data_IF_437717203646
#
_entry.id   IF_437717203646
#
_cell.length_a   1.000
_cell.length_b   1.000
_cell.length_c   1.000
_cell.angle_alpha   90.00
_cell.angle_beta   90.00
_cell.angle_gamma   90.00
#
_symmetry.space_group_name_H-M   'P 1'
#
loop_
_entity.id
_entity.type
_entity.pdbx_description
1 polymer ?
#
# COMPACT_ATOMS: atom_id res chain seq x y z
N UNK A 1 -12.85 7.13 10.45
CA UNK A 1 -12.22 6.87 9.37
C UNK A 1 -11.34 6.37 9.12
N UNK A 2 -10.84 5.41 8.35
CA UNK A 2 -9.31 4.28 8.38
C UNK A 2 -8.60 4.36 7.48
N UNK A 3 -7.64 4.47 7.88
CA UNK A 3 -6.31 4.29 6.18
C UNK A 3 -6.12 3.16 6.38
N UNK A 4 -5.68 3.02 4.67
CA UNK A 4 -5.08 2.06 4.29
C UNK A 4 -3.91 2.78 3.38
N UNK A 5 -2.37 2.44 3.70
CA UNK A 5 -1.47 3.36 3.27
C UNK A 5 -0.90 2.30 2.48
N UNK A 6 -0.12 2.43 1.29
CA UNK A 6 1.10 1.71 0.44
C UNK A 6 2.22 2.52 0.68
N UNK A 7 3.02 1.69 1.35
CA UNK A 7 4.40 3.09 1.72
C UNK A 7 5.17 2.53 0.90
N UNK A 8 6.21 3.50 0.15
CA UNK A 8 7.37 3.34 -0.69
C UNK A 8 8.88 2.13 0.35
N UNK A 9 8.30 2.25 1.74
CA UNK A 9 9.55 2.03 2.23
C UNK A 9 9.04 1.47 3.96
N UNK A 10 9.44 0.32 4.36
CA UNK A 10 9.34 -0.69 5.60
C UNK A 10 9.15 0.88 6.53
N UNK A 11 8.31 0.42 7.63
CA UNK A 11 8.26 1.54 8.95
C UNK A 11 9.25 1.95 9.39
N UNK A 12 10.11 0.55 9.96
CA UNK A 12 11.62 0.50 11.18
C UNK A 12 12.40 0.88 9.98
N UNK A 13 12.49 1.90 8.29
CA UNK A 13 13.49 2.56 8.01
C UNK A 13 13.46 3.80 8.43
N UNK A 14 14.07 4.27 8.05
CA UNK A 14 14.95 6.00 8.08
C UNK A 14 13.47 6.89 8.32
N UNK A 15 13.50 7.38 9.37
CA UNK A 15 12.14 7.96 9.75
C UNK A 15 11.52 9.23 8.85
N UNK A 16 11.07 9.36 8.32
CA UNK A 16 10.27 10.36 7.52
C UNK A 16 8.67 11.04 7.80
N UNK A 17 8.31 11.99 6.78
CA UNK A 17 7.07 12.17 7.29
C UNK A 17 6.20 11.38 7.48
N UNK A 18 5.97 10.40 6.62
CA UNK A 18 4.91 9.34 6.57
C UNK A 18 4.92 8.97 8.04
N UNK A 19 5.76 8.72 8.75
CA UNK A 19 5.89 7.98 10.50
C UNK A 19 5.00 9.33 10.99
N UNK A 20 5.46 10.44 10.63
CA UNK A 20 5.28 11.83 11.55
C UNK A 20 3.64 11.52 11.68
N UNK A 21 3.07 11.52 10.46
CA UNK A 21 1.69 11.34 9.78
C UNK A 21 0.93 10.39 10.28
N UNK A 22 1.38 9.24 9.89
CA UNK A 22 0.56 7.94 10.53
C UNK A 22 0.46 7.80 11.80
N UNK A 23 1.35 7.93 12.84
CA UNK A 23 1.66 8.11 14.17
C UNK A 23 0.75 9.02 14.70
N UNK A 24 0.14 10.07 14.32
CA UNK A 24 -0.43 10.83 15.10
C UNK A 24 -2.04 10.61 14.29
N UNK A 25 -2.21 9.95 13.17
CA UNK A 25 -3.69 9.89 12.60
C UNK A 25 -3.77 8.57 13.25
N UNK A 26 -3.27 7.34 13.57
CA UNK A 26 -3.25 6.43 14.79
C UNK A 26 -3.72 7.28 16.23
N UNK A 27 -3.39 8.21 16.83
CA UNK A 27 -4.67 8.50 17.93
C UNK A 27 -5.69 8.63 18.02
N UNK A 28 -6.37 8.84 16.90
CA UNK A 28 -7.67 8.72 16.70
C UNK A 28 -8.60 7.76 16.04
N UNK A 29 -7.33 7.14 14.74
CA UNK A 29 -8.26 6.52 13.73
C UNK A 29 -7.67 5.64 13.57
N UNK A 30 -7.68 4.14 12.93
CA UNK A 30 -7.51 3.30 12.45
C UNK A 30 -6.39 3.48 11.27
N UNK A 31 -5.01 2.80 11.26
CA UNK A 31 -4.48 2.77 10.09
C UNK A 31 -3.27 1.71 10.01
N UNK A 32 -3.67 0.96 8.56
CA UNK A 32 -2.98 -0.26 7.93
C UNK A 32 -1.53 -0.03 6.75
N UNK A 33 -0.47 0.16 7.80
CA UNK A 33 0.43 0.54 6.90
C UNK A 33 1.32 -0.89 6.41
N UNK A 34 0.87 -0.74 4.43
CA UNK A 34 1.43 -2.10 3.95
C UNK A 34 2.48 -1.54 3.46
N UNK A 35 3.81 -2.40 3.68
CA UNK A 35 5.04 -2.23 3.77
C UNK A 35 4.96 -2.46 2.23
N UNK A 36 6.11 -2.08 1.65
CA UNK A 36 6.85 -2.16 0.03
C UNK A 36 6.87 -3.73 -0.75
N UNK A 37 7.58 -4.46 0.46
CA UNK A 37 8.95 -5.54 0.24
C UNK A 37 7.83 -6.95 -0.02
N UNK A 38 7.96 -7.39 -1.72
CA UNK A 38 7.47 -8.64 -1.56
C UNK A 38 9.00 -9.06 -1.89
N UNK A 39 9.09 -10.54 -1.35
CA UNK A 39 10.26 -11.58 -1.70
C UNK A 39 10.23 -11.90 -2.86
N UNK A 40 11.37 -11.83 -3.69
CA UNK A 40 11.47 -12.26 -4.72
C UNK A 40 11.68 -13.51 -5.09
N UNK A 41 11.98 -14.20 -6.25
CA UNK A 41 12.16 -15.48 -6.24
C UNK A 41 13.81 -16.09 -6.20
N UNK A 42 14.07 -14.41 -6.62
CA UNK A 42 15.71 -14.23 -6.90
C UNK A 42 16.14 -14.04 -5.23
N UNK A 43 15.69 -13.47 -4.10
CA UNK A 43 16.14 -13.50 -3.09
C UNK A 43 15.41 -14.33 -2.49
N UNK A 44 15.13 -15.25 -2.36
CA UNK A 44 14.52 -16.78 -2.23
C UNK A 44 16.01 -17.76 -2.43
N UNK A 45 16.37 -17.32 -3.72
CA UNK A 45 17.85 -18.13 -4.27
C UNK A 45 18.80 -17.80 -4.15
N UNK A 46 18.82 -16.52 -3.43
CA UNK A 46 20.23 -15.50 -2.68
C UNK A 46 20.23 -15.95 -1.29
N UNK A 47 19.10 -16.61 -0.49
CA UNK A 47 19.05 -17.07 0.81
C UNK A 47 18.41 -16.09 1.84
N UNK A 48 17.68 -14.51 0.86
CA UNK A 48 17.57 -13.45 2.00
C UNK A 48 16.14 -14.10 2.39
N UNK A 49 16.00 -14.55 1.72
CA UNK A 49 14.58 -15.31 2.95
C UNK A 49 14.96 -16.78 3.77
N UNK A 50 14.62 -16.34 5.36
CA UNK A 50 14.74 -17.02 5.76
C UNK A 50 13.61 -17.84 6.14
N UNK A 51 13.67 -19.34 7.06
CA UNK A 51 12.53 -19.98 7.37
C UNK A 51 11.99 -19.15 8.85
N UNK A 52 12.91 -18.16 9.17
CA UNK A 52 12.45 -17.32 10.34
C UNK A 52 11.16 -16.33 9.78
N UNK A 53 11.25 -16.45 8.92
CA UNK A 53 10.76 -15.16 7.52
C UNK A 53 9.25 -15.77 7.24
N UNK A 54 9.15 -16.96 7.28
CA UNK A 54 7.75 -17.37 6.70
C UNK A 54 6.92 -17.54 7.70
N UNK A 55 7.67 -17.67 9.04
CA UNK A 55 6.66 -17.85 10.57
C UNK A 55 6.59 -16.53 11.28
N UNK A 56 7.11 -14.87 10.66
CA UNK A 56 6.71 -13.76 10.95
C UNK A 56 5.13 -13.40 10.98
N UNK A 57 4.69 -12.87 11.34
CA UNK A 57 3.24 -12.55 11.30
C UNK A 57 3.36 -11.71 9.72
N UNK A 58 2.36 -11.91 9.38
CA UNK A 58 1.83 -10.93 7.92
C UNK A 58 1.64 -9.47 8.82
N UNK A 59 0.91 -9.48 10.13
CA UNK A 59 0.19 -8.14 10.83
C UNK A 59 0.96 -8.04 11.85
N UNK A 60 1.51 -7.05 12.58
CA UNK A 60 2.12 -6.64 13.56
C UNK A 60 1.40 -5.36 13.87
N UNK A 61 0.48 -5.32 15.46
CA UNK A 61 0.44 -3.76 15.76
C UNK A 61 1.55 -2.88 16.51
N UNK A 62 1.72 -1.73 15.93
CA UNK A 62 2.92 -1.55 16.15
C UNK A 62 2.75 -0.51 17.17
N UNK A 63 1.71 0.27 17.38
CA UNK A 63 1.32 1.26 18.47
C UNK A 63 -0.73 1.22 18.25
N UNK A 64 -1.14 1.75 19.24
CA UNK A 64 -2.76 1.88 19.27
C UNK A 64 -2.77 2.37 18.20
N UNK A 65 -3.79 1.54 17.27
CA UNK A 65 -4.43 1.81 15.83
C UNK A 65 -3.93 1.80 14.72
N UNK A 66 -2.22 1.38 14.45
CA UNK A 66 -1.14 1.22 13.64
C UNK A 66 -1.43 0.20 13.33
N UNK A 67 -1.13 -0.63 12.83
CA UNK A 67 -0.63 -2.09 12.00
C UNK A 67 0.07 -1.88 10.92
N UNK A 68 0.92 -2.97 10.92
CA UNK A 68 2.17 -2.78 9.89
C UNK A 68 1.98 -4.35 9.32
N UNK A 69 1.23 -4.35 7.73
CA UNK A 69 1.03 -5.04 7.19
C UNK A 69 2.51 -5.37 6.37
N UNK A 70 3.39 -7.00 6.44
CA UNK A 70 4.13 -6.92 5.81
C UNK A 70 2.93 -8.30 4.60
N UNK A 71 3.33 -7.88 3.48
CA UNK A 71 3.63 -8.81 2.65
C UNK A 71 4.34 -10.31 2.56
N UNK A 72 3.26 -11.34 3.03
CA UNK A 72 3.75 -12.67 3.07
C UNK A 72 5.12 -13.11 2.54
N UNK A 73 6.10 -13.35 2.53
CA UNK A 73 7.50 -14.12 1.34
C UNK A 73 6.87 -15.28 0.76
N UNK A 74 5.28 -16.21 1.31
CA UNK A 74 4.70 -17.20 0.44
C UNK A 74 4.28 -16.83 -0.53
N UNK A 75 3.67 -15.19 -0.66
CA UNK A 75 3.28 -15.19 -1.78
C UNK A 75 3.92 -14.33 -2.95
N UNK A 76 4.06 -15.41 -4.26
CA UNK A 76 4.87 -15.50 -5.46
C UNK A 76 4.73 -14.14 -6.11
N UNK A 77 6.22 -13.76 -6.11
CA UNK A 77 6.51 -12.39 -6.92
C UNK A 77 6.23 -12.30 -8.22
N UNK A 78 6.12 -10.82 -8.45
CA UNK A 78 5.71 -10.01 -10.23
C UNK A 78 7.00 -10.61 -10.67
N UNK A 79 7.56 -11.27 -10.72
CA UNK A 79 9.13 -11.27 -11.46
C UNK A 79 8.92 -12.77 -12.71
N UNK A 80 7.93 -13.06 -12.87
CA UNK A 80 7.52 -14.27 -13.46
C UNK A 80 6.77 -14.32 -14.43
N UNK A 81 6.32 -13.12 -15.13
CA UNK A 81 5.00 -12.81 -16.20
C UNK A 81 3.50 -12.88 -15.98
N UNK A 82 3.26 -12.48 -16.51
CA UNK A 82 1.75 -11.69 -16.93
C UNK A 82 0.52 -12.71 -16.26
N UNK A 83 0.64 -13.82 -16.43
CA UNK A 83 -0.30 -15.03 -15.80
C UNK A 83 -0.23 -15.66 -14.21
N UNK A 84 1.14 -15.55 -14.07
CA UNK A 84 1.64 -15.73 -12.54
C UNK A 84 1.72 -14.30 -11.67
N UNK A 85 1.77 -13.10 -12.67
CA UNK A 85 1.48 -11.79 -11.77
C UNK A 85 0.31 -11.15 -11.20
N UNK A 86 -0.87 -11.77 -12.54
CA UNK A 86 -2.24 -11.64 -12.21
C UNK A 86 -2.93 -12.69 -11.02
N UNK A 87 -2.26 -13.82 -10.71
CA UNK A 87 -2.50 -14.56 -9.63
C UNK A 87 -2.24 -14.75 -8.49
N UNK A 88 -0.84 -14.07 -8.37
CA UNK A 88 -0.26 -12.75 -6.82
C UNK A 88 -0.31 -12.50 -6.69
N UNK A 89 -1.22 -11.63 -7.58
CA UNK A 89 -1.71 -10.18 -7.06
C UNK A 89 -3.63 -10.46 -6.88
N UNK A 90 -3.95 -11.48 -7.41
CA UNK A 90 -5.26 -11.52 -6.30
C UNK A 90 -4.99 -12.35 -5.15
N UNK A 91 -4.46 -13.10 -5.30
CA UNK A 91 -3.90 -13.55 -3.78
C UNK A 91 -3.73 -12.44 -2.81
N UNK A 92 -2.56 -11.65 -3.26
CA UNK A 92 -2.28 -10.59 -2.27
C UNK A 92 -3.79 -9.85 -2.16
N UNK A 93 -4.62 -9.28 -3.11
CA UNK A 93 -5.96 -8.51 -2.98
C UNK A 93 -6.46 -9.17 -1.82
N UNK A 94 -6.99 -10.61 -1.85
CA UNK A 94 -7.68 -11.71 -0.94
C UNK A 94 -7.02 -11.30 0.40
N UNK A 95 -6.14 -11.20 0.63
CA UNK A 95 -5.17 -11.42 2.28
C UNK A 95 -5.09 -10.20 2.58
N UNK A 96 -5.11 -9.19 1.55
CA UNK A 96 -5.37 -7.88 2.06
C UNK A 96 -7.36 -7.60 2.55
N UNK A 97 -7.40 -8.05 1.78
CA UNK A 97 -9.37 -7.80 1.63
C UNK A 97 -9.85 -8.69 3.35
N UNK A 98 -8.85 -9.52 3.64
CA UNK A 98 -9.17 -10.76 4.49
C UNK A 98 -8.72 -10.13 5.91
N UNK A 99 -7.22 -9.16 5.81
CA UNK A 99 -6.96 -8.60 6.96
C UNK A 99 -7.86 -7.28 7.24
N UNK A 100 -7.89 -6.32 6.28
CA UNK A 100 -8.85 -5.65 6.71
C UNK A 100 -9.88 -5.73 7.16
N UNK A 101 -11.08 -7.00 6.58
CA UNK A 101 -12.01 -7.27 7.18
C UNK A 101 -11.60 -7.94 9.01
N UNK A 102 -10.52 -8.65 9.16
CA UNK A 102 -10.46 -8.65 10.54
C UNK A 102 -9.92 -7.99 11.71
N UNK A 103 -9.31 -7.03 10.93
CA UNK A 103 -9.27 -5.99 11.68
C UNK A 103 -10.26 -5.03 11.78
N UNK A 104 -11.93 -5.32 11.08
CA UNK A 104 -12.21 -4.86 11.25
C UNK A 104 -13.09 -3.63 10.02
N UNK A 105 -11.66 -2.99 9.75
CA UNK A 105 -11.45 -1.69 8.83
C UNK A 105 -13.00 -1.99 7.77
N UNK A 106 -13.71 -2.97 7.33
CA UNK A 106 -14.54 -2.86 6.48
C UNK A 106 -16.25 -3.11 7.04
N UNK A 107 -16.23 -2.49 8.18
CA UNK A 107 -17.67 -2.45 9.21
C UNK A 107 -18.80 -1.84 8.49
N UNK A 108 -19.67 -2.88 8.25
CA UNK A 108 -21.20 -2.37 8.24
C UNK A 108 -21.34 -1.20 9.50
N UNK A 109 -21.42 0.33 8.66
CA UNK A 109 -21.64 1.24 9.16
C UNK A 109 -23.02 1.38 11.09
N UNK A 110 -23.12 2.14 11.54
CA UNK A 110 -23.95 1.59 12.92
C UNK A 110 -25.39 1.48 12.63
N UNK A 111 -26.21 0.20 12.58
CA UNK A 111 -27.55 -0.36 12.04
C UNK A 111 -28.36 0.74 11.91
N UNK A 112 -28.24 1.95 13.34
CA UNK A 112 -28.87 2.92 13.89
C UNK A 112 -28.57 4.39 12.99
N UNK A 113 -27.92 4.02 11.88
CA UNK A 113 -28.14 5.78 11.32
C UNK A 113 -29.00 5.21 9.90
N UNK A 114 -29.11 6.18 9.03
CA UNK A 114 -30.35 6.21 7.79
C UNK A 114 -29.70 6.22 6.60
N UNK A 115 -28.26 6.48 7.01
CA UNK A 115 -27.77 5.42 5.92
C UNK A 115 -26.74 4.31 6.02
N UNK A 116 -27.18 3.57 5.11
CA UNK A 116 -26.13 2.45 4.77
C UNK A 116 -25.08 2.59 3.98
N UNK A 117 -24.39 3.18 4.73
CA UNK A 117 -23.01 3.26 3.62
C UNK A 117 -21.53 2.71 4.41
N UNK A 118 -20.90 1.46 3.77
CA UNK A 118 -19.85 0.85 4.34
C UNK A 118 -18.79 1.89 4.44
N UNK A 119 -18.10 2.45 5.86
CA UNK A 119 -17.17 3.40 5.84
C UNK A 119 -16.02 2.92 5.51
N UNK A 120 -15.58 2.70 4.27
CA UNK A 120 -14.51 2.00 3.66
C UNK A 120 -13.41 2.84 3.93
N UNK A 121 -12.04 2.24 4.07
CA UNK A 121 -10.98 3.17 4.54
C UNK A 121 -10.46 4.39 3.04
N UNK A 122 -9.96 4.85 3.54
CA UNK A 122 -9.11 6.28 2.56
C UNK A 122 -7.88 5.65 1.96
N UNK A 123 -7.60 5.16 0.71
CA UNK A 123 -6.62 4.72 0.36
C UNK A 123 -5.05 5.32 -0.16
N UNK A 124 -4.46 5.01 0.89
CA UNK A 124 -2.88 6.34 0.30
C UNK A 124 -2.10 5.57 -0.07
N UNK A 125 -1.74 7.16 -1.60
CA UNK A 125 -0.80 6.08 -2.56
C UNK A 125 0.76 7.12 -1.99
N UNK A 126 2.03 6.15 -2.48
CA UNK A 126 2.80 7.53 -2.25
C UNK A 126 3.61 7.04 -3.99
N UNK A 127 3.56 6.09 -4.33
CA UNK A 127 4.10 5.50 -5.60
C UNK A 127 3.01 5.51 -7.04
N UNK A 128 3.11 6.21 -8.10
CA UNK A 128 2.43 5.89 -9.29
C UNK A 128 2.34 4.43 -9.65
N UNK A 129 3.57 3.36 -9.57
CA UNK A 129 3.67 1.89 -9.54
C UNK A 129 2.26 1.11 -8.89
N UNK A 130 1.91 0.50 -9.96
CA UNK A 130 0.80 -0.07 -9.29
C UNK A 130 -0.28 0.05 -8.72
N UNK A 131 -0.67 1.35 -8.65
CA UNK A 131 -1.59 2.53 -8.56
C UNK A 131 -2.67 1.66 -9.07
N UNK A 132 -3.54 1.34 -10.16
CA UNK A 132 -4.16 1.07 -10.65
C UNK A 132 -5.16 -0.69 -9.97
N UNK A 133 -3.91 -1.53 -9.88
CA UNK A 133 -4.11 -2.98 -8.88
C UNK A 133 -4.71 -2.85 -7.41
N UNK A 134 -4.08 -1.30 -6.55
CA UNK A 134 -4.56 -1.00 -5.58
C UNK A 134 -5.64 -0.09 -5.45
N UNK A 135 -6.51 0.54 -6.49
CA UNK A 135 -7.48 0.69 -6.55
C UNK A 135 -8.61 0.21 -6.86
N UNK A 136 -8.57 -0.74 -8.06
CA UNK A 136 -9.39 -1.71 -8.16
C UNK A 136 -9.91 -2.77 -7.47
N UNK A 137 -8.72 -3.37 -6.66
CA UNK A 137 -8.34 -4.27 -5.93
C UNK A 137 -9.17 -4.16 -4.10
N UNK A 138 -8.41 -2.62 -3.50
CA UNK A 138 -8.59 -2.84 -2.08
C UNK A 138 -9.71 -1.49 -1.92
N UNK A 139 -10.94 -1.89 -1.17
CA UNK A 139 -12.08 -1.57 -0.83
C UNK A 139 -11.78 -0.38 -0.19
N UNK A 140 -12.12 1.27 -1.06
CA UNK A 140 -11.60 2.23 -0.71
C UNK A 140 -13.21 3.41 -0.90
N UNK A 141 -13.20 4.69 0.10
CA UNK A 141 -13.72 5.71 -0.31
C UNK A 141 -13.38 6.59 -0.65
N UNK A 142 -12.02 7.07 -0.58
CA UNK A 142 -11.08 8.31 -1.54
C UNK A 142 -9.89 7.67 -1.66
N UNK A 143 -9.68 7.75 -2.78
CA UNK A 143 -7.88 7.62 -3.51
C UNK A 143 -6.96 8.86 -3.17
N UNK A 144 -6.55 9.04 -2.07
CA UNK A 144 -5.33 9.57 -1.66
C UNK A 144 -4.19 9.41 -2.41
N UNK A 145 -2.79 10.61 -3.21
CA UNK A 145 -2.08 10.42 -3.80
C UNK A 145 -1.12 11.18 -2.96
N UNK A 146 0.05 11.52 -2.46
CA UNK A 146 0.76 11.77 -1.79
C UNK A 146 2.64 12.08 -2.52
N UNK A 147 2.68 12.91 -3.00
CA UNK A 147 4.01 13.16 -3.69
C UNK A 147 4.53 14.05 -2.86
N UNK A 148 5.99 13.15 -2.47
CA UNK A 148 7.11 13.17 -1.66
C UNK A 148 8.42 13.18 -2.10
N UNK A 149 8.46 12.55 -3.64
CA UNK A 149 9.30 12.52 -4.59
C UNK A 149 9.17 12.52 -5.59
N UNK A 150 10.52 13.13 -6.77
CA UNK A 150 10.33 12.84 -7.99
C UNK A 150 10.78 11.58 -8.74
N UNK A 151 9.94 10.78 -8.89
CA UNK A 151 10.09 9.07 -9.03
C UNK A 151 10.71 9.33 -10.57
N UNK A 152 10.31 10.24 -11.63
CA UNK A 152 11.37 10.56 -12.56
C UNK A 152 12.41 10.66 -12.84
N UNK A 153 12.84 11.30 -12.07
CA UNK A 153 14.15 11.88 -11.81
C UNK A 153 15.05 10.71 -11.80
N UNK A 154 14.93 9.79 -10.77
CA UNK A 154 15.78 8.06 -10.33
C UNK A 154 16.60 8.10 -11.56
N UNK A 155 17.76 7.73 -11.64
CA UNK A 155 19.08 8.22 -12.69
C UNK A 155 18.84 6.84 -12.93
N UNK A 156 18.51 5.69 -12.38
CA UNK A 156 18.76 4.07 -13.36
C UNK A 156 17.74 3.92 -13.65
N UNK A 157 16.51 4.56 -14.28
CA UNK A 157 15.72 4.08 -14.93
C UNK A 157 16.01 4.27 -16.66
N UNK A 158 14.99 3.39 -17.01
CA UNK A 158 15.82 3.72 -18.84
C UNK A 158 14.51 4.60 -19.26
N UNK A 159 14.61 5.07 -20.48
CA UNK A 159 13.87 5.86 -20.70
C UNK A 159 12.22 5.71 -21.13
N UNK A 160 12.27 4.15 -21.23
CA UNK A 160 10.76 3.65 -21.32
C UNK A 160 10.68 3.44 -20.15
N UNK A 161 10.95 3.35 -19.15
CA UNK A 161 10.44 2.65 -17.53
C UNK A 161 10.43 4.39 -16.83
N UNK A 162 10.64 5.42 -17.53
CA UNK A 162 10.41 7.01 -16.84
C UNK A 162 9.17 7.24 -17.93
N UNK A 163 9.10 7.04 -19.29
CA UNK A 163 7.92 7.23 -19.81
C UNK A 163 6.40 6.39 -19.53
N UNK A 164 7.00 4.91 -19.05
CA UNK A 164 5.53 4.26 -18.38
C UNK A 164 5.31 5.02 -16.59
N UNK A 165 6.49 5.63 -16.05
CA UNK A 165 6.11 6.19 -14.48
C UNK A 165 5.45 7.46 -15.03
N UNK A 166 5.84 7.79 -16.00
CA UNK A 166 5.03 9.67 -16.37
C UNK A 166 3.30 9.39 -16.69
N UNK A 167 3.07 8.71 -17.78
CA UNK A 167 1.98 7.93 -18.14
C UNK A 167 0.86 7.57 -16.62
N UNK A 168 1.88 6.46 -15.84
CA UNK A 168 1.45 5.87 -15.07
C UNK A 168 0.69 7.18 -13.74
N UNK A 169 1.55 8.11 -13.35
CA UNK A 169 1.55 9.18 -12.23
C UNK A 169 0.47 10.35 -12.89
N UNK A 170 0.75 10.81 -14.41
CA UNK A 170 -0.82 11.24 -14.89
C UNK A 170 -1.81 10.69 -14.90
N UNK A 171 -2.05 9.69 -15.14
CA UNK A 171 -3.24 9.12 -14.59
C UNK A 171 -3.86 8.60 -13.28
N UNK A 172 -2.68 8.80 -12.51
CA UNK A 172 -3.12 8.44 -11.42
C UNK A 172 -3.77 9.87 -10.30
N UNK A 173 -3.02 11.12 -11.27
CA UNK A 173 -3.36 12.44 -10.92
C UNK A 173 -4.77 13.03 -11.34
N UNK A 174 -5.01 12.48 -11.94
CA UNK A 174 -6.71 11.96 -12.81
C UNK A 174 -7.38 11.46 -12.11
N UNK A 175 -7.26 10.30 -11.37
CA UNK A 175 -7.96 9.46 -10.55
C UNK A 175 -7.82 9.46 -9.33
N UNK A 176 -6.86 10.54 -8.56
CA UNK A 176 -6.95 10.22 -7.52
C UNK A 176 -8.15 11.78 -6.63
N UNK A 177 -8.87 11.85 -5.95
CA UNK A 177 -9.65 12.33 -5.18
C UNK A 177 -9.06 13.85 -4.26
N UNK A 178 -7.78 13.29 -3.82
CA UNK A 178 -7.26 14.39 -3.38
C UNK A 178 -5.05 14.04 -3.82
N UNK A 179 -4.97 15.29 -4.18
CA UNK A 179 -3.60 15.12 -3.74
C UNK A 179 -3.27 16.01 -3.28
N UNK A 180 -1.54 15.41 -2.39
CA UNK A 180 -0.77 15.76 -1.25
C UNK A 180 0.54 16.08 -1.97
N UNK A 181 0.83 17.27 -2.05
CA UNK A 181 2.18 17.84 -2.41
C UNK A 181 3.21 18.46 -1.48
N UNK A 182 4.53 18.00 -1.61
CA UNK A 182 5.26 18.31 -0.42
C UNK A 182 6.25 19.81 -0.77
N UNK A 183 5.93 20.10 -2.56
CA UNK A 183 6.47 21.14 -2.95
C UNK A 183 5.69 21.65 -3.96
N UNK A 184 5.62 22.86 -4.24
CA UNK A 184 5.36 23.32 -5.37
C UNK A 184 5.47 23.52 -6.88
N UNK A 185 6.85 22.81 -6.68
CA UNK A 185 7.66 22.40 -8.16
C UNK A 185 7.47 20.71 -8.50
N UNK A 186 6.71 20.11 -7.89
CA UNK A 186 6.23 18.76 -7.92
C UNK A 186 4.95 18.51 -8.37
#
# INVERSE_FOLDING_TARGET
MDFVVFAPNPWHDIWRNRQHIFSRLAGRHRVLYVEPARASLADWRRGRVTLADLRRPAVVEEQPNLWLYRIPPTLPSRDTGDLFDRTSDRLLANHLRHTLRTLDFLRPSNPQSPAPSPQAPILWLYRPSNWRWAADNIPHSLLVYHITDDYTAFGHLTTAQRNEMAIAERDLLAAADLTIVTAPRL
#
